data_IF_516715123393
#
_entry.id   IF_516715123393
#
_cell.length_a   1.000
_cell.length_b   1.000
_cell.length_c   1.000
_cell.angle_alpha   90.00
_cell.angle_beta   90.00
_cell.angle_gamma   90.00
#
_symmetry.space_group_name_H-M   'P 1'
#
loop_
_entity.id
_entity.type
_entity.pdbx_description
1 polymer ?
#
# COMPACT_ATOMS: atom_id res chain seq x y z
N UNK A 1 -9.76 -3.92 33.50
CA UNK A 1 -9.42 -3.86 32.11
C UNK A 1 -10.59 -3.54 31.12
N UNK A 2 -10.72 -2.45 30.44
CA UNK A 2 -11.78 -2.39 29.62
C UNK A 2 -11.17 -3.32 28.26
N UNK A 3 -12.07 -3.61 27.40
CA UNK A 3 -12.08 -3.94 25.52
C UNK A 3 -11.23 -2.24 25.42
N UNK A 4 -10.22 -2.69 24.25
CA UNK A 4 -9.47 -1.68 23.69
C UNK A 4 -9.86 -2.00 22.25
N UNK A 5 -10.42 -0.61 21.58
CA UNK A 5 -10.85 -0.31 20.16
C UNK A 5 -9.74 -0.26 19.09
N UNK A 6 -9.67 -0.65 18.24
CA UNK A 6 -8.37 -0.42 17.16
C UNK A 6 -9.29 -0.52 15.32
N UNK A 7 -8.79 -0.58 14.25
CA UNK A 7 -9.05 -0.33 13.18
C UNK A 7 -7.67 -1.51 12.11
N UNK A 8 -8.52 -2.13 11.62
CA UNK A 8 -7.88 -3.11 10.63
C UNK A 8 -6.50 -2.65 9.91
N UNK A 9 -6.69 -1.30 9.16
CA UNK A 9 -5.59 -0.59 8.26
C UNK A 9 -6.03 0.29 7.59
N UNK A 10 -6.31 0.01 5.95
CA UNK A 10 -6.63 0.76 5.44
C UNK A 10 -8.44 1.57 5.44
N UNK A 11 -8.01 2.96 4.56
CA UNK A 11 -9.04 3.74 4.81
C UNK A 11 -9.50 4.02 3.31
N UNK A 12 -10.67 4.18 2.53
CA UNK A 12 -11.26 5.12 1.31
C UNK A 12 -10.02 6.29 1.26
N UNK A 13 -9.41 6.19 -0.05
CA UNK A 13 -9.05 7.20 -0.51
C UNK A 13 -9.88 8.12 -1.01
N UNK A 14 -9.91 9.41 -0.33
CA UNK A 14 -10.28 11.09 -1.20
C UNK A 14 -10.52 11.32 -2.29
N UNK A 15 -11.77 11.11 -2.89
CA UNK A 15 -11.71 11.65 -4.66
C UNK A 15 -10.94 12.40 -4.83
N UNK A 16 -10.66 13.65 -4.11
CA UNK A 16 -9.94 15.12 -4.21
C UNK A 16 -8.14 14.64 -4.56
N UNK A 17 -7.90 13.30 -3.49
CA UNK A 17 -6.69 12.75 -3.41
C UNK A 17 -5.83 12.25 -4.54
N UNK A 18 -7.24 11.01 -5.57
CA UNK A 18 -7.53 10.63 -6.25
C UNK A 18 -7.26 11.49 -7.85
N UNK A 19 -8.16 12.28 -7.93
CA UNK A 19 -8.35 13.39 -8.83
C UNK A 19 -6.63 14.02 -9.28
N UNK A 20 -6.20 14.50 -8.23
CA UNK A 20 -5.10 15.43 -7.80
C UNK A 20 -3.94 14.89 -7.02
N UNK A 21 -2.89 13.26 -7.36
CA UNK A 21 -2.36 13.11 -6.47
C UNK A 21 -1.25 14.14 -6.50
N UNK A 22 -0.61 14.15 -5.24
CA UNK A 22 0.30 15.03 -4.35
C UNK A 22 1.07 14.91 -3.21
N UNK A 23 2.55 15.16 -2.79
CA UNK A 23 3.01 14.53 -1.19
C UNK A 23 1.82 15.26 -0.27
N UNK A 24 1.53 16.38 -0.74
CA UNK A 24 0.70 17.56 0.34
C UNK A 24 -0.59 16.76 0.46
N UNK A 25 -1.26 16.39 -0.30
CA UNK A 25 -2.81 16.07 -0.53
C UNK A 25 -2.40 14.54 0.32
N UNK A 26 -1.11 13.83 -0.20
CA UNK A 26 -1.43 12.47 0.65
C UNK A 26 -1.51 13.04 2.23
N UNK A 27 -0.65 14.16 2.41
CA UNK A 27 -0.45 14.26 4.57
C UNK A 27 -1.51 14.75 4.27
N UNK A 28 -2.37 15.55 3.51
CA UNK A 28 -3.62 16.11 4.07
C UNK A 28 -4.61 14.76 4.65
N UNK A 29 -5.13 14.22 3.34
CA UNK A 29 -5.67 12.70 3.36
C UNK A 29 -5.45 11.80 4.60
N UNK A 30 -4.03 11.71 5.18
CA UNK A 30 -3.96 10.76 6.47
C UNK A 30 -4.43 11.55 7.57
N UNK A 31 -3.88 13.12 7.69
CA UNK A 31 -4.15 13.78 8.92
C UNK A 31 -5.96 13.76 9.15
N UNK A 32 -6.57 13.90 8.05
CA UNK A 32 -8.17 13.66 8.24
C UNK A 32 -8.53 11.94 8.73
N UNK A 33 -7.90 11.22 8.48
CA UNK A 33 -7.93 9.64 8.50
C UNK A 33 -7.51 9.39 10.20
N UNK A 34 -6.17 10.20 10.32
CA UNK A 34 -6.10 9.83 11.95
C UNK A 34 -7.14 11.08 12.53
N UNK A 35 -7.36 12.45 12.86
CA UNK A 35 -8.31 12.55 13.34
C UNK A 35 -9.53 12.30 13.43
N UNK A 36 -10.09 11.92 12.21
CA UNK A 36 -11.73 11.28 11.98
C UNK A 36 -11.29 9.65 13.15
N UNK A 37 -10.23 8.84 13.75
CA UNK A 37 -10.72 8.16 14.24
C UNK A 37 -10.24 8.45 15.95
N UNK A 38 -9.23 9.74 15.61
CA UNK A 38 -9.42 10.16 17.37
C UNK A 38 -10.56 10.88 17.96
N UNK A 39 -11.52 11.95 16.77
CA UNK A 39 -12.61 12.04 17.03
C UNK A 39 -13.73 10.93 17.58
N UNK A 40 -13.38 9.68 16.72
CA UNK A 40 -14.30 8.70 17.43
C UNK A 40 -13.92 7.79 18.40
N UNK A 41 -12.96 8.03 19.06
CA UNK A 41 -12.94 7.32 20.36
C UNK A 41 -11.80 6.46 20.57
N UNK A 42 -11.27 6.09 19.28
CA UNK A 42 -10.53 4.83 18.89
C UNK A 42 -9.53 4.83 19.91
N UNK A 43 -8.89 3.73 20.49
CA UNK A 43 -7.66 3.75 20.95
C UNK A 43 -6.48 3.35 20.87
N UNK A 44 -6.34 2.96 19.16
CA UNK A 44 -5.40 2.88 18.52
C UNK A 44 -5.71 2.91 17.35
N UNK A 45 -5.18 3.91 16.55
CA UNK A 45 -5.48 4.29 15.33
C UNK A 45 -4.23 4.14 14.31
N UNK A 46 -4.76 3.86 12.71
CA UNK A 46 -3.79 4.03 11.86
C UNK A 46 -3.67 5.35 10.75
N UNK A 47 -2.52 4.76 10.07
CA UNK A 47 -2.32 5.99 9.24
C UNK A 47 -3.45 5.98 7.34
N UNK A 48 -4.35 4.94 7.44
CA UNK A 48 -5.35 4.38 6.36
C UNK A 48 -4.38 3.89 4.90
N UNK A 49 -3.29 3.48 5.14
CA UNK A 49 -2.45 2.82 4.62
C UNK A 49 -2.60 3.66 3.11
N UNK A 50 -2.84 5.24 2.87
CA UNK A 50 -2.88 5.98 2.13
C UNK A 50 -1.48 5.80 0.91
N UNK A 51 -0.51 5.68 1.79
CA UNK A 51 0.67 5.59 1.48
C UNK A 51 1.23 4.53 0.82
N UNK A 52 0.80 3.47 0.35
CA UNK A 52 0.76 2.26 -0.44
C UNK A 52 -0.34 2.77 -1.48
N UNK A 53 -1.21 3.67 -1.76
CA UNK A 53 -2.31 3.90 -2.72
C UNK A 53 -1.25 4.33 -4.30
N UNK A 54 -1.66 3.26 -5.04
CA UNK A 54 -1.38 3.49 -6.49
C UNK A 54 -2.54 4.10 -7.31
N UNK A 55 -2.88 4.77 -7.84
CA UNK A 55 -3.80 5.26 -8.60
C UNK A 55 -3.81 4.63 -10.07
N UNK A 56 -2.37 4.01 -10.40
CA UNK A 56 -2.41 3.36 -11.73
C UNK A 56 -2.51 1.90 -11.28
N UNK A 57 -3.22 1.66 -9.93
CA UNK A 57 -3.27 -0.06 -9.63
C UNK A 57 -4.18 -0.39 -8.59
N UNK A 58 -5.94 -0.15 -9.24
CA UNK A 58 -6.89 0.01 -8.32
C UNK A 58 -6.96 -1.33 -7.66
N UNK A 59 -7.11 -2.03 -8.14
CA UNK A 59 -6.97 -3.53 -8.28
C UNK A 59 -6.95 -4.38 -6.58
N UNK A 60 -5.47 -3.58 -6.16
CA UNK A 60 -4.84 -4.37 -5.48
C UNK A 60 -4.85 -3.50 -4.33
N UNK A 61 -4.98 -2.25 -4.07
CA UNK A 61 -4.47 -0.91 -3.18
C UNK A 61 -3.18 -1.03 -3.32
N UNK A 62 -2.57 -1.20 -4.25
CA UNK A 62 -0.95 -1.45 -4.49
C UNK A 62 -0.31 -2.04 -3.28
N UNK A 63 -0.88 -3.01 -2.32
CA UNK A 63 -0.78 -3.30 -0.74
C UNK A 63 0.21 -4.21 -0.97
N UNK A 64 0.85 -5.15 -2.30
CA UNK A 64 1.82 -6.04 -2.76
C UNK A 64 3.06 -5.21 -3.08
N UNK A 65 2.50 -4.28 -4.28
CA UNK A 65 3.28 -3.77 -5.04
C UNK A 65 4.28 -2.77 -4.38
N UNK A 66 3.55 -1.94 -3.46
CA UNK A 66 4.41 -1.15 -2.97
C UNK A 66 5.16 -2.07 -1.78
N UNK A 67 5.43 -2.60 -1.35
CA UNK A 67 6.68 -3.87 -0.99
C UNK A 67 7.59 -3.98 -1.68
N UNK A 68 7.07 -4.89 -3.03
CA UNK A 68 7.51 -6.10 -4.05
C UNK A 68 8.62 -5.15 -4.85
N UNK A 69 8.13 -3.77 -5.60
CA UNK A 69 8.54 -2.82 -6.09
C UNK A 69 9.91 -2.40 -5.86
N UNK A 70 10.08 -1.98 -4.52
CA UNK A 70 10.95 -1.84 -3.71
C UNK A 70 11.90 -2.48 -3.34
N UNK A 71 12.31 -3.74 -3.46
CA UNK A 71 12.84 -4.71 -3.24
C UNK A 71 14.02 -5.03 -4.30
N UNK A 72 15.19 -5.06 -4.38
CA UNK A 72 16.15 -5.26 -5.25
C UNK A 72 16.07 -6.89 -6.23
N UNK A 73 15.91 -6.85 -7.47
CA UNK A 73 16.20 -7.75 -8.11
C UNK A 73 14.74 -7.85 -8.62
N UNK A 74 13.93 -7.25 -8.31
CA UNK A 74 12.52 -7.60 -8.70
C UNK A 74 12.06 -6.41 -9.44
N UNK A 75 11.31 -6.78 -10.12
CA UNK A 75 11.18 -6.00 -11.64
C UNK A 75 9.32 -5.37 -11.50
N UNK A 76 8.68 -4.37 -11.82
CA UNK A 76 7.28 -4.25 -11.42
C UNK A 76 7.03 -4.43 -12.60
N UNK A 77 7.62 -4.07 -13.91
CA UNK A 77 7.36 -4.48 -15.41
C UNK A 77 6.59 -6.22 -15.49
N UNK A 78 5.59 -6.44 -15.93
CA UNK A 78 5.34 -7.93 -16.45
C UNK A 78 5.05 -7.78 -17.90
N UNK A 79 5.66 -9.00 -18.39
CA UNK A 79 5.49 -9.12 -19.52
C UNK A 79 4.66 -9.42 -20.14
N UNK A 80 4.49 -10.00 -21.33
CA UNK A 80 3.02 -11.17 -21.71
C UNK A 80 3.52 -12.72 -21.59
N UNK A 81 4.76 -12.68 -21.35
CA UNK A 81 5.23 -14.21 -21.43
C UNK A 81 5.37 -14.56 -19.52
N UNK A 82 5.77 -13.51 -18.73
CA UNK A 82 5.43 -13.26 -17.35
C UNK A 82 4.05 -13.54 -17.04
N UNK A 83 2.97 -13.06 -17.54
CA UNK A 83 1.56 -13.43 -17.49
C UNK A 83 1.22 -14.51 -17.71
N UNK A 84 1.49 -15.38 -19.39
CA UNK A 84 1.31 -16.73 -19.58
C UNK A 84 1.85 -17.52 -18.47
N UNK A 85 2.96 -17.46 -17.87
CA UNK A 85 3.81 -18.36 -17.25
C UNK A 85 2.67 -18.05 -15.67
N UNK A 86 2.54 -17.19 -15.48
CA UNK A 86 1.98 -16.55 -14.26
C UNK A 86 0.41 -17.75 -14.16
N UNK A 87 -0.30 -17.47 -15.42
CA UNK A 87 -1.52 -18.56 -15.68
C UNK A 87 -1.25 -20.02 -15.83
N UNK A 88 -0.32 -20.42 -15.90
CA UNK A 88 -0.13 -21.83 -15.56
C UNK A 88 -0.08 -22.40 -14.37
N UNK A 89 0.13 -21.06 -13.09
CA UNK A 89 0.09 -21.80 -11.89
C UNK A 89 -1.29 -21.87 -11.49
N UNK A 90 -2.04 -23.06 -11.23
CA UNK A 90 -3.33 -23.32 -10.05
C UNK A 90 -3.31 -22.43 -8.76
N UNK A 91 -2.26 -22.43 -8.29
CA UNK A 91 -1.98 -22.32 -6.85
C UNK A 91 -2.45 -20.53 -7.01
N UNK A 92 -2.34 -20.19 -8.19
CA UNK A 92 -2.46 -18.36 -8.52
C UNK A 92 -4.21 -17.92 -8.68
N UNK A 93 -4.28 -19.17 -9.57
CA UNK A 93 -6.09 -19.10 -9.85
C UNK A 93 -6.83 -17.37 -9.39
N UNK A 94 -6.41 -17.21 -7.96
CA UNK A 94 -7.21 -16.16 -7.39
C UNK A 94 -7.22 -14.42 -7.93
N UNK A 95 -5.38 -14.69 -8.34
CA UNK A 95 -5.26 -13.19 -8.78
C UNK A 95 -5.42 -13.35 -10.61
N UNK A 96 -5.35 -12.57 -11.05
CA UNK A 96 -5.48 -11.94 -12.32
C UNK A 96 -4.71 -11.64 -12.98
N UNK A 97 -3.34 -11.21 -12.16
CA UNK A 97 -2.32 -10.42 -12.60
C UNK A 97 -0.82 -10.88 -11.75
N UNK A 98 0.41 -10.97 -11.88
CA UNK A 98 1.43 -11.04 -11.02
C UNK A 98 1.24 -9.91 -10.11
N UNK A 99 2.16 -9.77 -9.83
CA UNK A 99 2.22 -8.08 -8.72
C UNK A 99 3.85 -7.45 -9.19
N UNK A 100 4.83 -9.08 -9.40
CA UNK A 100 6.00 -8.34 -9.63
C UNK A 100 6.75 -9.60 -10.14
N UNK A 101 8.08 -9.37 -10.82
CA UNK A 101 8.81 -10.69 -11.20
C UNK A 101 10.18 -10.83 -10.46
N UNK A 102 10.50 -11.78 -9.83
CA UNK A 102 11.60 -11.69 -9.50
C UNK A 102 13.04 -12.21 -10.50
N UNK A 103 14.14 -11.30 -11.07
CA UNK A 103 14.46 -11.26 -11.91
C UNK A 103 15.91 -12.46 -10.97
N UNK A 104 16.12 -12.24 -9.83
CA UNK A 104 17.48 -12.47 -9.00
C UNK A 104 17.39 -12.75 -7.60
N UNK A 105 18.43 -13.24 -6.90
CA UNK A 105 18.40 -13.70 -5.83
C UNK A 105 17.80 -11.90 -4.62
N UNK A 106 17.33 -12.30 -3.86
CA UNK A 106 16.29 -10.76 -3.28
C UNK A 106 17.79 -10.03 -2.37
N UNK A 107 17.59 -8.82 -2.64
CA UNK A 107 18.48 -7.97 -1.95
C UNK A 107 17.72 -6.41 -1.35
N UNK A 108 18.08 -5.53 -0.27
CA UNK A 108 17.41 -4.61 0.53
C UNK A 108 16.81 -4.07 -0.38
N UNK A 109 16.89 -3.36 -1.70
CA UNK A 109 16.45 -2.69 -2.39
C UNK A 109 16.48 -0.74 -2.09
N UNK A 110 14.98 -0.88 -2.12
CA UNK A 110 14.60 1.08 -1.61
C UNK A 110 13.40 1.44 -0.59
N UNK A 111 13.15 0.32 0.20
CA UNK A 111 11.76 0.14 1.27
C UNK A 111 11.99 0.98 2.51
N UNK A 112 11.73 1.95 2.76
CA UNK A 112 11.95 2.74 3.60
C UNK A 112 10.70 3.08 4.82
N UNK A 113 10.28 1.56 5.40
CA UNK A 113 9.35 1.50 6.14
C UNK A 113 9.56 2.84 7.58
N UNK A 114 10.68 2.99 7.88
CA UNK A 114 10.98 3.84 9.05
C UNK A 114 10.54 5.59 8.82
N UNK A 115 10.95 5.83 7.48
CA UNK A 115 10.43 7.04 7.37
C UNK A 115 8.98 7.12 6.93
N UNK A 116 8.44 6.25 6.33
CA UNK A 116 6.98 6.24 6.01
C UNK A 116 6.12 6.24 7.46
N UNK A 117 6.19 5.85 8.19
CA UNK A 117 6.40 5.51 9.73
C UNK A 117 6.44 7.30 10.34
N UNK A 118 7.55 7.31 10.11
CA UNK A 118 7.80 9.17 10.55
C UNK A 118 7.30 10.54 9.87
N UNK A 119 6.69 9.93 8.79
CA UNK A 119 5.79 11.32 8.23
C UNK A 119 4.30 10.71 9.22
N UNK A 120 3.77 9.71 8.82
CA UNK A 120 2.59 9.71 9.52
C UNK A 120 2.67 9.87 11.14
N UNK A 121 3.67 9.78 11.88
CA UNK A 121 3.47 9.83 13.37
C UNK A 121 4.31 11.37 13.40
N UNK A 122 4.02 12.42 12.36
CA UNK A 122 4.78 13.66 12.80
C UNK A 122 3.22 14.40 12.47
N UNK A 123 2.18 14.15 12.08
CA UNK A 123 0.60 14.73 11.46
C UNK A 123 0.03 14.26 13.35
#
# INVERSE_FOLDING_TARGET
MGILTTVVGSYPVPDWLAAHPSEQGLLDAMAVILKTQENAGIDVIADGELGRFDVNHPETNGMIEYFVNSLGNVRAAVTRSDAATFHKDEGMSFRARPSAVVDGPLDEGTLDLPGDFAKARAL
#
